data_IF_353230507024
#
_entry.id   IF_353230507024
#
_cell.length_a   1.000
_cell.length_b   1.000
_cell.length_c   1.000
_cell.angle_alpha   90.00
_cell.angle_beta   90.00
_cell.angle_gamma   90.00
#
_symmetry.space_group_name_H-M   'P 1'
#
loop_
_entity.id
_entity.type
_entity.pdbx_description
1 polymer ?
#
# COMPACT_ATOMS: atom_id res chain seq x y z
N UNK A 1 0.63 -8.53 17.82
CA UNK A 1 0.06 -8.42 16.26
C UNK A 1 -0.31 -7.10 15.44
N UNK A 2 -0.09 -7.02 14.21
CA UNK A 2 -0.88 -5.47 13.83
C UNK A 2 -1.71 -5.46 13.51
N UNK A 3 -2.47 -4.29 13.86
CA UNK A 3 -3.77 -4.26 13.60
C UNK A 3 -4.25 -4.48 12.18
N UNK A 4 -5.69 -4.60 11.75
CA UNK A 4 -6.01 -4.98 10.16
C UNK A 4 -7.03 -3.56 9.99
N UNK A 5 -6.44 -3.30 8.52
CA UNK A 5 -7.38 -1.92 8.45
C UNK A 5 -8.71 -2.03 8.62
N UNK A 6 -9.37 -1.51 9.66
CA UNK A 6 -10.84 -0.99 9.55
C UNK A 6 -11.19 0.22 9.06
N UNK A 7 -12.25 0.30 8.18
CA UNK A 7 -12.91 1.44 7.58
C UNK A 7 -13.52 2.33 9.11
N UNK A 8 -12.96 3.53 9.30
CA UNK A 8 -13.92 4.31 10.21
C UNK A 8 -13.49 5.00 11.18
N UNK A 9 -12.47 4.64 11.69
CA UNK A 9 -12.26 5.13 13.32
C UNK A 9 -10.67 5.98 13.18
N UNK A 10 -9.90 5.95 11.92
CA UNK A 10 -8.73 6.53 11.90
C UNK A 10 -8.31 6.66 10.90
N UNK A 11 -7.16 7.92 10.36
CA UNK A 11 -6.83 7.82 9.37
C UNK A 11 -5.36 7.00 9.29
N UNK A 12 -5.99 5.53 9.39
CA UNK A 12 -4.92 4.70 8.75
C UNK A 12 -4.67 5.14 7.12
N UNK A 13 -3.28 5.37 6.77
CA UNK A 13 -2.68 5.63 5.43
C UNK A 13 -3.66 4.58 4.88
N UNK A 14 -3.97 4.99 3.49
CA UNK A 14 -4.93 4.32 2.73
C UNK A 14 -3.97 3.35 1.80
N UNK A 15 -2.94 3.74 1.76
CA UNK A 15 -1.41 2.64 1.34
C UNK A 15 -0.70 2.46 2.00
N UNK A 16 -1.14 1.50 3.03
CA UNK A 16 -0.02 0.66 3.93
C UNK A 16 0.60 -0.02 2.64
N UNK A 17 2.14 -0.40 2.74
CA UNK A 17 2.79 -1.18 2.35
C UNK A 17 2.44 -3.13 2.77
N UNK A 18 2.00 -2.89 4.22
CA UNK A 18 1.72 -4.02 4.56
C UNK A 18 -0.05 -4.55 4.85
N UNK A 19 -0.77 -3.84 3.77
CA UNK A 19 -2.29 -3.90 3.26
C UNK A 19 -2.73 -5.46 2.74
N UNK A 20 -3.31 -6.01 3.97
CA UNK A 20 -4.62 -5.32 5.04
C UNK A 20 -4.21 -5.25 6.24
N UNK A 21 -2.47 -5.57 6.43
CA UNK A 21 -2.57 -5.34 7.93
C UNK A 21 -1.77 -3.64 8.15
N UNK A 22 -2.11 -3.08 9.47
CA UNK A 22 -1.68 -1.79 9.73
C UNK A 22 -0.99 -2.14 10.84
N UNK A 23 0.50 -1.68 10.72
CA UNK A 23 0.95 -1.86 11.42
C UNK A 23 1.62 -0.58 12.60
N UNK A 24 0.41 0.74 12.47
CA UNK A 24 0.80 1.33 12.86
C UNK A 24 -0.07 1.21 14.47
N UNK A 25 -0.85 0.38 14.42
CA UNK A 25 -1.42 -0.19 15.68
C UNK A 25 -1.28 -1.14 15.54
N UNK A 26 -1.10 -1.84 17.09
CA UNK A 26 -0.62 -2.87 17.39
C UNK A 26 -1.47 -3.44 18.60
N UNK A 27 -1.92 -5.13 18.90
CA UNK A 27 -2.79 -5.59 19.51
C UNK A 27 -1.42 -5.97 20.80
N UNK A 28 -1.68 -6.13 21.67
CA UNK A 28 -1.08 -7.05 22.54
C UNK A 28 -1.91 -7.60 23.75
N UNK A 29 -2.20 -8.77 23.51
CA UNK A 29 -2.85 -9.43 24.59
C UNK A 29 -2.30 -11.10 25.30
N UNK A 30 -2.92 -11.65 25.71
CA UNK A 30 -2.54 -13.43 26.02
C UNK A 30 -3.58 -14.04 25.56
N UNK A 31 -3.97 -13.45 24.36
CA UNK A 31 -4.76 -14.33 23.60
C UNK A 31 -4.10 -15.64 23.11
N UNK A 32 -4.88 -16.85 22.81
CA UNK A 32 -4.19 -17.88 21.94
C UNK A 32 -3.78 -17.43 20.48
N UNK A 33 -2.89 -17.05 20.12
CA UNK A 33 -2.42 -17.04 18.56
C UNK A 33 -3.49 -17.79 17.98
N UNK A 34 -4.04 -16.55 16.94
CA UNK A 34 -4.73 -17.16 16.09
C UNK A 34 -4.22 -17.83 14.82
N UNK A 35 -4.74 -19.23 14.30
CA UNK A 35 -4.33 -19.81 13.18
C UNK A 35 -4.44 -19.72 11.84
N UNK A 36 -3.08 -19.25 11.22
CA UNK A 36 -3.09 -19.22 10.01
C UNK A 36 -4.80 -19.55 9.16
N UNK A 37 -4.82 -18.31 8.64
CA UNK A 37 -6.18 -18.73 7.41
C UNK A 37 -6.52 -20.11 6.62
N UNK A 38 -7.11 -20.90 6.88
CA UNK A 38 -7.45 -21.95 5.93
C UNK A 38 -8.85 -21.77 5.51
N UNK A 39 -9.00 -21.58 3.86
CA UNK A 39 -9.87 -21.95 3.16
C UNK A 39 -10.43 -23.16 1.93
N UNK A 40 -11.60 -23.96 2.34
CA UNK A 40 -11.54 -25.25 1.99
C UNK A 40 -12.16 -24.65 0.38
N UNK A 41 -12.57 -23.33 -0.10
CA UNK A 41 -13.07 -22.91 -1.22
C UNK A 41 -11.47 -22.42 -1.91
N UNK A 42 -10.65 -21.95 -1.41
CA UNK A 42 -9.45 -21.43 -1.98
C UNK A 42 -8.44 -22.86 -2.49
N UNK A 43 -8.38 -23.93 -1.34
CA UNK A 43 -7.84 -25.39 -1.71
C UNK A 43 -8.61 -25.78 -2.93
N UNK A 44 -9.93 -25.87 -3.48
CA UNK A 44 -10.49 -26.24 -4.13
C UNK A 44 -10.15 -25.36 -5.29
N UNK A 45 -10.29 -24.02 -5.77
CA UNK A 45 -9.83 -23.07 -6.46
C UNK A 45 -8.03 -23.41 -6.85
N UNK A 46 -7.57 -23.86 -5.98
CA UNK A 46 -5.90 -23.56 -6.27
C UNK A 46 -5.65 -25.44 -7.25
N UNK A 47 -6.44 -26.38 -6.27
CA UNK A 47 -6.49 -27.66 -7.32
C UNK A 47 -6.96 -27.45 -8.86
N UNK A 48 -8.10 -27.11 -8.49
CA UNK A 48 -8.34 -26.66 -10.15
C UNK A 48 -7.33 -26.06 -11.13
N UNK A 49 -6.85 -25.22 -10.61
CA UNK A 49 -5.94 -24.08 -11.31
C UNK A 49 -4.10 -25.06 -11.35
N UNK A 50 -4.54 -25.56 -10.69
CA UNK A 50 -2.75 -26.75 -10.46
C UNK A 50 -3.26 -27.93 -11.45
N UNK A 51 -4.30 -28.48 -11.42
CA UNK A 51 -5.01 -29.54 -12.13
C UNK A 51 -4.69 -29.22 -13.48
N UNK A 52 -5.11 -27.83 -14.27
CA UNK A 52 -5.20 -27.72 -15.97
C UNK A 52 -3.91 -27.13 -16.19
N UNK A 53 -3.16 -26.01 -15.18
CA UNK A 53 -1.86 -26.17 -15.62
C UNK A 53 -1.16 -27.08 -15.32
N UNK A 54 -0.96 -28.50 -14.69
CA UNK A 54 -0.50 -29.61 -15.21
C UNK A 54 -0.36 -30.59 -16.34
N UNK A 55 -2.09 -30.37 -16.63
CA UNK A 55 -2.04 -31.30 -18.02
C UNK A 55 -1.82 -30.20 -19.21
N UNK A 56 -1.61 -28.85 -19.43
CA UNK A 56 -1.27 -28.24 -20.20
C UNK A 56 0.26 -27.71 -20.50
N UNK A 57 0.74 -27.73 -19.23
CA UNK A 57 2.33 -27.48 -19.39
C UNK A 57 3.10 -28.67 -17.98
N UNK A 58 3.18 -30.25 -19.05
CA UNK A 58 3.60 -30.76 -18.16
C UNK A 58 5.34 -30.99 -17.98
N UNK A 59 5.69 -31.59 -16.95
CA UNK A 59 7.00 -31.39 -16.24
C UNK A 59 7.39 -32.78 -17.01
N UNK A 60 8.97 -32.98 -17.47
CA UNK A 60 9.06 -34.50 -17.21
C UNK A 60 9.12 -35.32 -16.28
N UNK A 61 9.16 -34.52 -15.21
CA UNK A 61 8.88 -35.59 -14.30
C UNK A 61 6.73 -36.15 -13.81
N UNK A 62 6.54 -35.90 -14.31
CA UNK A 62 4.77 -35.65 -14.13
C UNK A 62 4.18 -37.39 -14.46
N UNK A 63 3.89 -37.82 -13.55
CA UNK A 63 3.42 -38.90 -13.71
C UNK A 63 2.02 -39.12 -14.40
N UNK A 64 1.98 -39.06 -15.87
CA UNK A 64 1.40 -38.68 -16.81
C UNK A 64 0.65 -40.06 -17.33
N UNK A 65 -0.55 -40.56 -17.35
CA UNK A 65 -0.98 -42.13 -17.82
C UNK A 65 -0.95 -42.20 -19.27
N UNK A 66 -0.03 -41.49 -20.11
CA UNK A 66 0.47 -41.68 -21.51
C UNK A 66 1.96 -42.20 -21.79
N UNK A 67 2.41 -42.46 -22.54
CA UNK A 67 3.52 -42.81 -22.86
C UNK A 67 4.54 -41.56 -23.21
N UNK A 68 5.15 -41.67 -22.86
CA UNK A 68 6.71 -40.10 -23.18
C UNK A 68 6.29 -40.00 -24.53
N UNK A 69 6.79 -41.15 -25.11
CA UNK A 69 7.21 -41.20 -26.83
C UNK A 69 6.03 -40.46 -27.33
N UNK A 70 4.76 -41.33 -26.99
CA UNK A 70 3.45 -40.45 -27.67
C UNK A 70 3.30 -38.72 -27.17
N UNK A 71 3.66 -38.43 -25.69
CA UNK A 71 3.39 -37.46 -25.55
C UNK A 71 4.72 -36.47 -26.63
N UNK A 72 5.87 -36.75 -26.72
CA UNK A 72 6.63 -35.96 -27.22
C UNK A 72 6.53 -35.49 -29.26
N UNK A 73 5.51 -36.68 -29.79
CA UNK A 73 5.24 -36.75 -30.91
C UNK A 73 4.16 -35.70 -30.65
N UNK A 74 3.01 -35.76 -29.80
CA UNK A 74 2.05 -34.29 -29.69
C UNK A 74 2.68 -33.28 -29.72
N UNK A 75 3.50 -33.27 -28.47
CA UNK A 75 4.09 -31.72 -28.53
C UNK A 75 5.20 -31.48 -29.62
N UNK A 76 5.32 -32.40 -30.26
CA UNK A 76 6.25 -32.02 -31.60
C UNK A 76 5.26 -31.71 -33.09
N UNK A 77 4.07 -31.71 -32.91
CA UNK A 77 3.01 -31.31 -33.72
C UNK A 77 2.38 -30.32 -33.18
N UNK A 78 2.59 -29.90 -32.17
CA UNK A 78 1.84 -28.60 -31.71
C UNK A 78 0.89 -28.42 -31.03
N UNK A 79 0.34 -29.45 -30.63
CA UNK A 79 -0.76 -29.91 -30.15
C UNK A 79 -0.57 -30.11 -28.77
N UNK A 80 -1.61 -29.64 -27.63
CA UNK A 80 -1.52 -30.12 -25.98
C UNK A 80 -2.67 -30.69 -25.86
N UNK A 81 -1.98 -31.83 -24.86
CA UNK A 81 -3.31 -33.25 -24.65
C UNK A 81 -3.47 -33.03 -23.07
N UNK A 82 -4.39 -32.84 -23.35
CA UNK A 82 -5.15 -33.06 -21.77
C UNK A 82 -5.54 -34.72 -21.54
N UNK A 83 -4.94 -35.33 -20.52
CA UNK A 83 -4.91 -36.83 -20.20
C UNK A 83 -5.78 -37.02 -19.12
N UNK A 84 -6.00 -36.27 -18.34
CA UNK A 84 -7.08 -36.25 -17.24
C UNK A 84 -8.48 -35.31 -17.61
N UNK A 85 -8.69 -35.31 -18.30
CA UNK A 85 -9.91 -34.50 -18.39
C UNK A 85 -11.29 -34.55 -17.45
N UNK A 86 -11.51 -35.62 -16.63
CA UNK A 86 -12.65 -36.45 -15.84
C UNK A 86 -12.02 -35.55 -14.90
N UNK A 87 -10.71 -35.23 -14.21
CA UNK A 87 -10.35 -34.78 -12.95
C UNK A 87 -10.49 -33.42 -12.98
N UNK A 88 -10.29 -32.62 -14.29
CA UNK A 88 -10.71 -31.28 -14.83
C UNK A 88 -12.22 -31.01 -14.39
N UNK A 89 -13.12 -31.37 -15.01
CA UNK A 89 -14.55 -31.51 -14.62
C UNK A 89 -14.81 -31.63 -13.21
N UNK A 90 -14.60 -32.66 -12.30
CA UNK A 90 -14.53 -32.76 -11.46
C UNK A 90 -14.32 -31.77 -9.68
N UNK A 91 -13.00 -31.53 -10.38
CA UNK A 91 -12.60 -30.45 -9.61
C UNK A 91 -13.39 -28.91 -10.07
N UNK A 92 -13.78 -28.75 -11.29
CA UNK A 92 -14.62 -27.64 -11.51
C UNK A 92 -16.20 -27.67 -10.47
N UNK A 93 -16.78 -29.13 -10.88
CA UNK A 93 -17.81 -28.91 -9.94
C UNK A 93 -17.83 -29.20 -8.36
N UNK A 94 -17.27 -29.52 -8.20
CA UNK A 94 -16.02 -29.05 -6.09
C UNK A 94 -16.22 -27.78 -5.84
N UNK A 95 -15.76 -26.93 -6.91
CA UNK A 95 -15.42 -25.41 -6.91
C UNK A 95 -16.89 -24.92 -6.88
N UNK A 96 -17.65 -24.78 -8.51
CA UNK A 96 -18.30 -24.78 -8.81
C UNK A 96 -20.09 -24.95 -8.53
N UNK A 97 -20.41 -25.44 -7.19
CA UNK A 97 -21.77 -25.96 -7.02
C UNK A 97 -22.78 -24.99 -7.53
N UNK A 98 -22.80 -23.89 -7.83
CA UNK A 98 -23.83 -23.05 -7.88
C UNK A 98 -24.40 -23.51 -9.12
N UNK A 99 -25.41 -23.07 -9.57
CA UNK A 99 -25.86 -23.69 -10.98
C UNK A 99 -25.44 -21.97 -11.69
N UNK A 100 -25.54 -20.84 -11.33
CA UNK A 100 -25.35 -19.47 -11.88
C UNK A 100 -23.33 -19.47 -11.65
N UNK A 101 -22.42 -20.29 -10.94
CA UNK A 101 -20.98 -20.10 -11.13
C UNK A 101 -20.38 -21.14 -12.10
N UNK A 102 -19.58 -19.91 -12.74
CA UNK A 102 -18.89 -20.49 -13.59
C UNK A 102 -19.33 -20.94 -15.05
N UNK A 103 -20.13 -20.22 -15.11
CA UNK A 103 -21.40 -20.94 -16.17
C UNK A 103 -20.57 -20.72 -17.49
N UNK A 104 -19.37 -20.17 -17.76
CA UNK A 104 -18.25 -19.49 -18.87
C UNK A 104 -17.64 -20.98 -19.08
N UNK A 105 -16.94 -21.49 -17.60
CA UNK A 105 -15.81 -22.72 -17.88
C UNK A 105 -16.60 -23.89 -18.03
N UNK A 106 -18.11 -23.89 -17.46
CA UNK A 106 -18.65 -25.21 -17.45
C UNK A 106 -19.64 -25.63 -19.22
N UNK A 107 -19.40 -24.29 -19.94
CA UNK A 107 -19.98 -24.08 -21.32
C UNK A 107 -18.91 -24.69 -22.19
N UNK A 108 -17.75 -23.95 -21.45
CA UNK A 108 -15.71 -24.46 -22.24
C UNK A 108 -16.07 -25.97 -21.98
N UNK A 109 -16.42 -26.92 -21.12
CA UNK A 109 -15.86 -27.85 -20.82
C UNK A 109 -16.83 -28.79 -21.23
N UNK A 110 -18.11 -28.57 -21.67
CA UNK A 110 -18.77 -29.11 -22.16
C UNK A 110 -19.06 -29.26 -23.31
N UNK A 111 -18.40 -28.08 -24.24
CA UNK A 111 -18.08 -28.58 -25.35
C UNK A 111 -16.88 -29.31 -25.86
N UNK A 112 -15.69 -29.14 -24.83
CA UNK A 112 -14.66 -30.07 -25.29
C UNK A 112 -15.14 -31.46 -24.92
N UNK A 113 -15.75 -32.17 -23.66
CA UNK A 113 -15.96 -32.91 -23.50
C UNK A 113 -17.52 -33.50 -24.75
N UNK A 114 -17.65 -33.27 -25.55
CA UNK A 114 -18.64 -33.11 -26.68
C UNK A 114 -20.25 -33.91 -25.72
N UNK A 115 -20.58 -32.82 -24.89
CA UNK A 115 -21.76 -33.27 -24.85
C UNK A 115 -22.80 -32.70 -24.39
N UNK A 116 -24.41 -32.76 -24.06
CA UNK A 116 -25.44 -32.06 -24.08
C UNK A 116 -25.42 -31.00 -23.05
N UNK A 117 -25.31 -31.37 -21.98
CA UNK A 117 -25.24 -30.13 -20.81
C UNK A 117 -24.13 -31.30 -19.96
N UNK A 118 -23.91 -29.65 -18.67
CA UNK A 118 -22.93 -29.96 -17.89
C UNK A 118 -23.33 -31.29 -16.90
N UNK A 119 -24.41 -31.59 -16.09
CA UNK A 119 -25.06 -32.82 -15.59
C UNK A 119 -24.96 -33.89 -16.34
N UNK A 120 -24.94 -34.07 -17.13
CA UNK A 120 -24.16 -35.28 -18.17
C UNK A 120 -22.67 -35.35 -18.21
N UNK A 121 -21.90 -34.44 -18.38
CA UNK A 121 -20.68 -34.51 -18.20
C UNK A 121 -20.15 -34.73 -16.89
N UNK A 122 -20.52 -34.29 -15.97
CA UNK A 122 -20.59 -34.54 -14.43
C UNK A 122 -20.36 -35.89 -14.24
N UNK A 123 -21.81 -36.61 -14.71
CA UNK A 123 -22.41 -38.23 -14.68
C UNK A 123 -21.03 -39.02 -15.37
N UNK A 124 -20.74 -38.47 -16.51
CA UNK A 124 -19.58 -39.27 -17.29
C UNK A 124 -18.47 -39.30 -16.38
N UNK A 125 -17.97 -38.16 -15.98
CA UNK A 125 -16.97 -38.31 -15.06
C UNK A 125 -16.49 -39.14 -14.06
N UNK A 126 -17.57 -39.11 -13.13
CA UNK A 126 -18.06 -39.67 -11.92
C UNK A 126 -18.29 -40.99 -12.09
N UNK A 127 -18.48 -42.04 -13.14
CA UNK A 127 -18.76 -42.78 -13.57
C UNK A 127 -17.32 -43.58 -14.51
N UNK A 128 -16.76 -43.10 -14.55
CA UNK A 128 -14.99 -43.12 -14.95
C UNK A 128 -15.54 -43.59 -16.70
N UNK A 129 -16.07 -42.71 -17.13
CA UNK A 129 -16.35 -43.11 -18.74
C UNK A 129 -15.77 -42.14 -19.36
N UNK A 130 -15.10 -40.83 -18.26
CA UNK A 130 -13.99 -40.44 -19.51
C UNK A 130 -12.67 -40.98 -19.07
N UNK A 131 -12.37 -41.55 -17.97
CA UNK A 131 -11.46 -42.11 -18.07
C UNK A 131 -10.57 -42.68 -19.68
N UNK A 132 -9.55 -42.18 -19.96
CA UNK A 132 -9.16 -42.45 -21.09
C UNK A 132 -9.53 -41.42 -22.56
N UNK A 133 -10.43 -40.10 -22.32
CA UNK A 133 -10.81 -39.70 -23.01
C UNK A 133 -9.83 -38.61 -22.95
N UNK A 134 -8.73 -38.57 -24.22
CA UNK A 134 -7.91 -37.50 -24.73
C UNK A 134 -8.22 -36.61 -25.16
N UNK A 135 -8.38 -35.22 -24.69
CA UNK A 135 -8.87 -34.09 -25.24
C UNK A 135 -7.29 -33.44 -26.24
N UNK A 136 -7.86 -33.45 -27.33
CA UNK A 136 -6.48 -32.63 -28.32
C UNK A 136 -7.11 -31.25 -28.48
N UNK A 137 -6.17 -30.24 -28.07
CA UNK A 137 -6.59 -28.72 -27.98
C UNK A 137 -5.46 -28.45 -28.74
N UNK A 138 -5.37 -27.11 -29.57
CA UNK A 138 -4.31 -26.35 -30.20
C UNK A 138 -3.90 -25.83 -29.47
N UNK A 139 -2.70 -25.15 -29.37
CA UNK A 139 -2.25 -24.15 -28.01
C UNK A 139 -2.75 -22.73 -27.50
N UNK A 140 -3.49 -21.94 -28.56
CA UNK A 140 -4.38 -20.73 -28.55
C UNK A 140 -5.84 -21.52 -27.37
N UNK A 141 -5.91 -22.86 -27.83
CA UNK A 141 -7.37 -22.88 -27.34
C UNK A 141 -6.77 -23.46 -25.76
N UNK A 142 -5.70 -23.62 -25.57
CA UNK A 142 -5.02 -24.63 -24.06
C UNK A 142 -4.98 -23.25 -23.27
N UNK A 143 -4.19 -22.49 -23.95
CA UNK A 143 -4.05 -21.16 -23.46
C UNK A 143 -5.53 -20.07 -23.19
N UNK A 144 -6.25 -20.19 -24.17
CA UNK A 144 -7.50 -19.57 -23.73
C UNK A 144 -8.38 -20.59 -22.64
N UNK A 145 -8.00 -21.92 -22.25
CA UNK A 145 -9.02 -22.59 -21.20
C UNK A 145 -7.86 -22.01 -19.96
N UNK A 146 -6.77 -22.25 -19.80
CA UNK A 146 -5.75 -21.43 -18.67
C UNK A 146 -6.15 -20.09 -18.18
N UNK A 147 -6.39 -19.31 -19.05
CA UNK A 147 -7.01 -18.26 -18.80
C UNK A 147 -8.75 -18.12 -18.09
N UNK A 148 -9.51 -18.56 -18.98
CA UNK A 148 -10.85 -19.29 -18.34
C UNK A 148 -11.17 -19.47 -17.45
N UNK A 149 -10.09 -20.47 -16.95
CA UNK A 149 -10.21 -21.02 -15.43
C UNK A 149 -9.37 -19.98 -14.70
N UNK A 150 -8.33 -19.37 -14.90
CA UNK A 150 -7.83 -18.45 -13.88
C UNK A 150 -8.74 -17.31 -13.22
N UNK A 151 -9.20 -16.88 -14.76
CA UNK A 151 -10.41 -15.40 -14.23
C UNK A 151 -11.99 -16.44 -13.68
N UNK A 152 -12.37 -17.38 -14.14
CA UNK A 152 -13.29 -18.06 -13.07
C UNK A 152 -12.99 -18.49 -11.47
N UNK A 153 -11.71 -18.66 -11.32
CA UNK A 153 -11.58 -19.12 -9.77
C UNK A 153 -11.01 -17.32 -9.35
N UNK A 154 -10.48 -16.42 -9.37
CA UNK A 154 -10.09 -15.63 -9.62
C UNK A 154 -10.96 -15.06 -7.81
N UNK A 155 -12.43 -14.81 -8.54
CA UNK A 155 -13.44 -14.03 -7.53
C UNK A 155 -13.30 -14.65 -6.22
N UNK A 156 -13.22 -16.17 -6.18
CA UNK A 156 -13.88 -17.25 -5.21
C UNK A 156 -12.03 -16.86 -4.32
N UNK A 157 -11.35 -16.74 -4.94
CA UNK A 157 -9.58 -16.37 -3.95
C UNK A 157 -9.84 -15.27 -3.51
N UNK A 158 -9.88 -14.01 -3.66
CA UNK A 158 -10.38 -12.80 -3.74
C UNK A 158 -11.26 -12.71 -2.15
N UNK A 159 -12.80 -13.13 -2.34
CA UNK A 159 -13.30 -13.01 -1.34
C UNK A 159 -13.10 -13.78 -0.52
N UNK A 160 -12.27 -14.97 -0.57
CA UNK A 160 -12.11 -15.25 1.06
C UNK A 160 -10.90 -15.04 1.45
N UNK A 161 -9.94 -14.53 0.11
CA UNK A 161 -8.80 -13.84 1.18
C UNK A 161 -9.25 -12.36 2.23
N UNK A 162 -10.08 -11.65 1.66
CA UNK A 162 -10.36 -10.52 1.95
C UNK A 162 -11.76 -11.06 3.27
N UNK A 163 -12.49 -11.59 3.37
CA UNK A 163 -13.11 -12.59 4.43
C UNK A 163 -12.20 -12.78 5.55
N UNK A 164 -10.92 -13.59 5.03
CA UNK A 164 -10.08 -13.78 6.09
C UNK A 164 -9.15 -12.65 6.52
N UNK A 165 -9.21 -11.59 5.49
CA UNK A 165 -8.40 -10.64 6.46
C UNK A 165 -9.42 -9.85 7.56
N UNK A 166 -10.54 -9.62 7.28
CA UNK A 166 -11.77 -9.01 8.10
C UNK A 166 -11.97 -10.29 9.33
N UNK A 167 -11.76 -11.36 9.27
CA UNK A 167 -11.92 -12.39 10.73
C UNK A 167 -10.53 -11.79 11.54
N UNK A 168 -9.59 -11.86 10.61
CA UNK A 168 -8.35 -11.53 11.36
C UNK A 168 -8.11 -10.30 12.44
N UNK A 169 -8.96 -9.50 11.37
CA UNK A 169 -9.66 -8.09 12.36
C UNK A 169 -10.44 -7.91 13.34
N UNK A 170 -10.61 -8.86 14.57
CA UNK A 170 -11.82 -9.16 15.69
C UNK A 170 -10.53 -9.45 16.93
N UNK A 171 -9.99 -8.61 17.35
CA UNK A 171 -9.38 -8.88 18.16
C UNK A 171 -10.05 -9.70 19.46
N UNK A 172 -9.22 -10.08 20.49
CA UNK A 172 -9.80 -11.06 21.60
C UNK A 172 -10.14 -10.05 22.43
N UNK A 173 -11.45 -9.74 23.18
CA UNK A 173 -11.48 -8.91 24.36
C UNK A 173 -10.79 -9.00 25.21
N UNK A 174 -10.28 -7.62 25.71
CA UNK A 174 -9.28 -7.12 26.85
C UNK A 174 -7.84 -6.60 25.96
N UNK A 175 -6.88 -6.95 26.69
CA UNK A 175 -5.71 -6.73 26.38
C UNK A 175 -5.09 -5.09 26.06
N UNK A 176 -4.56 -4.63 24.81
CA UNK A 176 -4.18 -3.47 24.93
C UNK A 176 -3.79 -3.11 23.41
N UNK A 177 -4.23 -2.08 22.85
CA UNK A 177 -3.73 -1.27 21.52
C UNK A 177 -3.17 -0.78 21.94
N UNK A 178 -1.75 -0.52 21.21
CA UNK A 178 -0.90 0.31 21.33
C UNK A 178 -1.37 1.39 19.59
N UNK A 179 -1.57 2.46 19.42
CA UNK A 179 -1.43 3.19 18.18
C UNK A 179 -0.65 4.49 18.22
N UNK A 180 0.32 4.53 17.04
CA UNK A 180 0.69 5.45 16.74
C UNK A 180 0.31 6.80 16.40
N UNK A 181 0.23 7.99 17.18
CA UNK A 181 -0.68 9.30 16.54
C UNK A 181 -0.04 9.93 15.06
N UNK A 182 1.21 9.55 14.65
CA UNK A 182 1.76 10.26 13.76
C UNK A 182 1.81 8.77 12.41
N UNK A 183 0.85 7.70 12.63
CA UNK A 183 0.89 6.78 11.35
C UNK A 183 1.84 6.61 11.29
N UNK A 184 3.35 6.09 11.97
CA UNK A 184 4.10 5.30 12.16
C UNK A 184 4.38 3.61 12.07
N UNK A 185 4.47 2.85 11.63
CA UNK A 185 4.51 1.58 11.67
C UNK A 185 5.67 1.56 12.98
N UNK A 186 5.36 0.55 13.79
CA UNK A 186 5.88 -0.20 15.36
C UNK A 186 6.39 -1.30 15.07
N UNK A 187 6.61 -1.70 13.84
CA UNK A 187 7.45 -3.01 13.27
C UNK A 187 8.40 -2.93 12.57
N UNK A 188 9.38 -3.62 12.98
CA UNK A 188 10.61 -3.49 12.42
C UNK A 188 11.14 -4.22 11.19
N UNK A 189 9.71 -5.01 10.50
CA UNK A 189 9.93 -5.38 9.13
C UNK A 189 10.52 -4.76 7.55
N UNK A 190 10.90 -5.25 6.54
CA UNK A 190 11.21 -4.87 5.78
C UNK A 190 10.05 -4.59 4.71
N UNK A 191 9.80 -3.25 4.39
CA UNK A 191 8.23 -3.41 3.12
C UNK A 191 8.27 -4.86 2.47
N UNK A 192 7.26 -5.18 2.00
CA UNK A 192 6.89 -5.75 1.10
C UNK A 192 7.48 -4.96 -0.59
N UNK A 193 7.63 -5.60 -1.93
CA UNK A 193 7.73 -5.07 -3.13
C UNK A 193 6.93 -4.66 -3.59
N UNK A 194 5.81 -5.33 -3.65
CA UNK A 194 4.11 -5.74 -4.13
C UNK A 194 3.20 -5.81 -3.00
N UNK A 195 2.41 -4.86 -3.31
CA UNK A 195 0.97 -5.10 -2.71
C UNK A 195 0.07 -6.26 -2.99
N UNK A 196 -0.50 -6.71 -1.55
CA UNK A 196 -1.26 -7.72 -1.90
C UNK A 196 -2.22 -7.73 -2.67
N UNK A 197 -2.69 -6.97 -2.87
CA UNK A 197 -4.16 -6.76 -4.13
C UNK A 197 -3.27 -6.61 -5.32
N UNK A 198 -2.13 -6.18 -5.83
CA UNK A 198 -1.19 -6.41 -7.15
C UNK A 198 -0.81 -7.75 -7.33
N UNK A 199 -0.92 -8.81 -6.47
CA UNK A 199 -0.47 -10.47 -6.98
C UNK A 199 -1.69 -10.75 -8.20
N UNK A 200 -1.12 -11.62 -8.66
CA UNK A 200 -2.58 -12.68 -9.53
C UNK A 200 -2.80 -13.35 -8.43
N UNK A 201 -4.72 -13.64 -8.89
CA UNK A 201 -5.15 -14.35 -7.42
C UNK A 201 -4.51 -15.45 -7.04
N UNK A 202 -3.74 -16.62 -8.07
CA UNK A 202 -3.23 -17.43 -7.29
C UNK A 202 -2.33 -17.27 -6.57
N UNK A 203 -1.52 -16.42 -6.37
CA UNK A 203 -0.61 -16.47 -5.68
C UNK A 203 -0.79 -15.19 -4.71
N UNK A 204 -2.32 -14.63 -4.70
CA UNK A 204 -2.35 -13.65 -3.33
C UNK A 204 -2.78 -14.47 -2.19
N UNK A 205 -3.22 -15.37 -2.65
CA UNK A 205 -3.64 -15.93 -0.95
C UNK A 205 -2.02 -16.87 -0.02
N UNK A 206 -1.74 -17.34 -0.77
CA UNK A 206 -0.66 -17.90 -0.28
C UNK A 206 0.64 -16.49 -0.06
N UNK A 207 0.85 -15.64 -0.47
CA UNK A 207 1.51 -14.13 -0.10
C UNK A 207 0.83 -13.92 0.99
N UNK A 208 -0.51 -13.88 1.37
CA UNK A 208 -1.63 -13.49 2.48
C UNK A 208 -1.11 -14.16 3.69
N UNK A 209 -1.02 -15.50 3.34
CA UNK A 209 -0.75 -16.37 4.88
C UNK A 209 0.60 -16.32 5.03
N UNK A 210 1.39 -15.78 4.00
CA UNK A 210 3.14 -15.44 4.28
C UNK A 210 3.29 -14.16 4.99
N UNK A 211 2.61 -13.54 4.53
CA UNK A 211 2.19 -11.78 5.51
C UNK A 211 1.90 -11.90 6.94
N UNK A 212 0.48 -12.86 6.56
CA UNK A 212 -0.32 -13.01 8.29
C UNK A 212 0.77 -13.95 8.82
N UNK A 213 1.65 -15.00 8.47
CA UNK A 213 2.68 -15.75 9.35
C UNK A 213 3.90 -14.76 9.74
N UNK A 214 4.25 -14.12 9.49
CA UNK A 214 5.39 -12.94 9.49
C UNK A 214 4.76 -12.05 9.98
N UNK A 215 3.48 -11.14 10.29
CA UNK A 215 3.24 -10.59 11.08
C UNK A 215 2.49 -10.53 12.72
N UNK A 216 2.44 -11.80 12.65
CA UNK A 216 1.56 -12.52 13.68
C UNK A 216 2.90 -13.09 14.96
N UNK A 217 4.15 -13.25 14.28
CA UNK A 217 5.18 -13.60 15.00
C UNK A 217 6.54 -12.21 14.89
N UNK A 218 6.50 -11.28 14.61
CA UNK A 218 6.82 -10.34 14.44
C UNK A 218 6.78 -9.58 15.58
N UNK A 219 8.19 -9.33 16.01
CA UNK A 219 8.21 -8.80 17.47
C UNK A 219 7.90 -7.27 17.31
N UNK A 220 7.55 -6.32 18.19
CA UNK A 220 7.39 -5.31 18.03
C UNK A 220 8.09 -4.40 18.99
N UNK A 221 8.64 -3.20 18.51
CA UNK A 221 8.94 -1.79 19.20
C UNK A 221 8.19 -0.89 19.36
N UNK A 222 7.56 -0.46 20.51
CA UNK A 222 6.64 0.62 21.06
C UNK A 222 7.46 1.42 22.03
N UNK A 223 7.70 2.58 21.06
CA UNK A 223 8.60 3.76 22.69
C UNK A 223 7.97 4.99 21.71
N UNK A 224 7.46 6.41 23.25
CA UNK A 224 6.75 7.07 22.16
C UNK A 224 6.00 7.77 23.59
N UNK A 225 5.95 8.78 23.51
CA UNK A 225 5.43 9.92 24.64
C UNK A 225 3.70 9.51 24.75
N UNK A 226 3.08 9.21 26.03
CA UNK A 226 1.98 8.23 25.93
C UNK A 226 1.13 9.37 25.79
N UNK A 227 0.39 10.00 24.78
CA UNK A 227 -0.56 10.99 24.95
C UNK A 227 -1.74 10.78 25.74
N UNK A 228 -2.17 9.63 25.35
CA UNK A 228 -3.72 9.28 25.74
C UNK A 228 -4.03 7.68 26.36
N UNK A 229 -4.57 7.52 27.05
CA UNK A 229 -4.88 6.15 27.71
C UNK A 229 -6.37 6.29 27.71
N UNK A 230 -6.85 5.32 27.12
CA UNK A 230 -8.65 4.88 27.65
C UNK A 230 -9.18 3.54 27.73
N UNK A 231 -10.21 3.20 28.12
CA UNK A 231 -10.29 1.87 28.17
C UNK A 231 -11.60 1.61 26.93
N UNK A 232 -11.56 1.18 26.35
CA UNK A 232 -13.30 0.23 25.48
C UNK A 232 -14.33 -0.13 25.91
N UNK A 233 -15.33 -0.35 26.03
CA UNK A 233 -16.50 -1.46 26.32
C UNK A 233 -15.77 -2.60 26.59
N UNK A 234 -15.29 -2.74 25.22
CA UNK A 234 -15.01 -4.41 25.58
C UNK A 234 -13.47 -4.99 26.09
N UNK A 235 -13.35 -3.56 27.30
CA UNK A 235 -12.19 -4.05 28.51
C UNK A 235 -10.86 -3.67 28.00
N UNK A 236 -10.65 -3.62 26.68
CA UNK A 236 -9.37 -3.28 25.90
C UNK A 236 -9.03 -1.93 26.15
N UNK A 237 -7.78 -1.43 26.72
CA UNK A 237 -6.65 -0.24 26.88
C UNK A 237 -5.91 0.06 25.98
N UNK A 238 -6.55 1.25 25.19
CA UNK A 238 -6.15 1.94 24.16
C UNK A 238 -5.08 3.22 24.31
N UNK A 239 -3.75 3.08 24.05
CA UNK A 239 -2.61 3.59 24.66
C UNK A 239 -2.22 3.99 23.10
N UNK A 240 -2.09 5.56 22.65
CA UNK A 240 -1.70 6.21 21.80
C UNK A 240 -0.21 6.73 22.58
N UNK A 241 0.83 6.78 21.39
CA UNK A 241 2.13 6.94 21.52
C UNK A 241 1.98 8.08 20.34
N UNK A 242 2.96 9.31 20.93
CA UNK A 242 3.52 10.01 20.32
C UNK A 242 5.05 9.68 19.89
N UNK A 243 6.18 9.99 18.64
CA UNK A 243 7.21 9.58 18.71
C UNK A 243 7.83 10.32 19.31
N UNK A 244 8.77 9.45 20.27
CA UNK A 244 9.96 10.47 21.05
C UNK A 244 11.24 11.04 19.74
N UNK A 245 11.28 12.14 20.08
CA UNK A 245 12.33 12.56 19.02
C UNK A 245 13.68 11.63 18.93
N UNK A 246 14.41 11.21 17.94
CA UNK A 246 15.93 10.80 17.71
C UNK A 246 16.51 11.84 18.14
N UNK A 247 17.74 11.32 18.61
CA UNK A 247 18.18 12.44 19.27
C UNK A 247 19.22 12.93 18.16
N UNK A 248 19.56 12.68 17.10
CA UNK A 248 19.89 12.97 15.87
C UNK A 248 18.54 13.97 15.27
N UNK A 249 17.50 13.99 15.24
CA UNK A 249 16.35 15.07 14.80
C UNK A 249 16.31 16.15 16.09
N UNK A 250 16.48 15.71 17.40
CA UNK A 250 16.77 16.84 18.19
C UNK A 250 18.20 17.71 17.73
N UNK A 251 18.79 17.27 17.36
CA UNK A 251 19.99 18.06 16.92
C UNK A 251 20.04 18.78 15.48
N UNK A 252 19.51 18.55 15.02
CA UNK A 252 18.93 18.92 13.38
C UNK A 252 18.06 20.12 13.90
N UNK A 253 16.92 20.03 14.70
CA UNK A 253 16.20 20.90 15.08
C UNK A 253 16.39 22.29 15.66
N UNK A 254 18.00 22.07 16.84
CA UNK A 254 18.71 22.89 17.58
C UNK A 254 19.54 23.69 16.59
N UNK A 255 20.03 23.32 15.18
CA UNK A 255 20.83 23.66 14.45
C UNK A 255 20.06 24.55 13.29
N UNK A 256 18.78 23.96 13.04
CA UNK A 256 17.98 25.20 12.42
C UNK A 256 17.35 25.95 12.83
N UNK A 257 17.38 26.06 14.14
CA UNK A 257 16.97 27.29 15.03
C UNK A 257 17.69 28.16 14.90
N UNK A 258 19.03 27.66 15.16
CA UNK A 258 20.13 28.66 16.26
C UNK A 258 20.14 29.02 14.20
N UNK A 259 20.61 28.53 13.41
CA UNK A 259 20.36 29.40 11.99
C UNK A 259 19.65 30.24 11.65
N UNK A 260 18.13 29.85 11.73
CA UNK A 260 16.86 30.70 11.48
C UNK A 260 17.31 32.22 12.68
N UNK A 261 17.54 31.84 13.43
CA UNK A 261 18.11 32.84 14.83
C UNK A 261 19.23 33.73 13.98
N UNK A 262 19.95 33.45 13.60
CA UNK A 262 21.37 33.83 12.86
C UNK A 262 20.38 34.90 11.50
N UNK A 263 19.81 34.05 10.97
CA UNK A 263 19.15 34.76 9.61
C UNK A 263 18.34 36.08 10.14
N UNK A 264 17.43 35.72 10.92
CA UNK A 264 17.12 36.96 11.27
C UNK A 264 17.51 38.24 11.83
N UNK A 265 19.00 38.17 12.62
CA UNK A 265 19.96 38.90 13.26
C UNK A 265 20.67 39.52 12.04
N UNK A 266 20.94 38.80 10.80
CA UNK A 266 21.58 39.73 9.61
C UNK A 266 20.46 40.23 9.03
N UNK A 267 19.58 39.90 9.02
CA UNK A 267 18.17 40.70 8.24
C UNK A 267 18.01 42.13 9.11
N UNK A 268 17.75 41.86 10.28
CA UNK A 268 17.64 43.33 10.77
C UNK A 268 18.86 44.13 11.10
N UNK A 269 19.85 43.65 11.01
CA UNK A 269 20.88 44.55 10.67
C UNK A 269 21.35 45.06 9.57
N UNK A 270 21.25 44.13 8.61
CA UNK A 270 21.32 44.70 7.15
C UNK A 270 20.22 45.99 6.84
N UNK A 271 18.95 45.06 7.30
CA UNK A 271 17.64 46.37 7.31
C UNK A 271 18.19 47.44 7.89
N UNK A 272 18.74 47.95 9.24
CA UNK A 272 18.94 49.10 9.88
C UNK A 272 19.98 50.08 8.91
N UNK A 273 21.10 48.53 8.40
CA UNK A 273 22.06 49.97 7.60
C UNK A 273 21.52 50.12 6.23
N UNK A 274 20.39 48.94 5.43
CA UNK A 274 20.09 49.97 4.48
C UNK A 274 19.26 50.94 4.54
N UNK A 275 18.44 51.09 5.65
CA UNK A 275 17.45 52.34 5.77
C UNK A 275 18.57 53.14 6.47
N UNK A 276 19.35 53.42 7.13
CA UNK A 276 19.89 54.35 7.22
C UNK A 276 21.13 54.64 5.99
N UNK A 277 21.55 53.77 5.18
CA UNK A 277 21.78 54.63 4.09
C UNK A 277 21.16 55.54 3.14
N UNK A 278 19.45 54.79 3.26
CA UNK A 278 18.85 55.28 2.35
C UNK A 278 18.38 56.77 2.57
N UNK A 279 18.43 57.00 4.01
CA UNK A 279 18.05 58.44 4.91
C UNK A 279 19.41 59.40 4.37
N UNK A 280 20.45 59.04 4.33
CA UNK A 280 21.79 59.63 4.50
C UNK A 280 21.99 60.09 2.51
N UNK A 281 21.30 59.26 1.78
CA UNK A 281 21.22 59.26 0.37
C UNK A 281 20.06 60.74 -0.16
N UNK A 282 19.26 60.65 1.03
CA UNK A 282 18.11 61.43 0.41
C UNK A 282 18.50 62.76 0.88
N UNK A 283 18.88 62.84 2.23
CA UNK A 283 19.57 63.84 2.71
C UNK A 283 20.43 64.46 1.46
N UNK A 284 21.18 64.16 1.18
CA UNK A 284 22.41 64.40 -0.09
C UNK A 284 21.77 64.81 -1.37
N UNK A 285 21.14 64.11 -1.77
CA UNK A 285 20.28 64.27 -2.83
C UNK A 285 19.46 65.78 -2.62
N UNK A 286 19.06 65.90 -1.71
CA UNK A 286 18.43 67.30 -1.07
C UNK A 286 19.03 68.27 -0.86
N UNK A 287 20.48 67.83 -0.88
CA UNK A 287 21.95 68.95 -0.70
C UNK A 287 22.02 69.74 -2.02
N UNK A 288 22.26 68.62 -2.76
CA UNK A 288 22.72 68.77 -3.95
C UNK A 288 21.39 69.96 -4.53
N UNK A 289 20.19 69.27 -4.81
CA UNK A 289 18.97 69.82 -5.37
C UNK A 289 19.21 71.24 -4.93
N UNK A 290 19.48 71.86 -3.22
CA UNK A 290 19.68 73.03 -3.29
C UNK A 290 20.66 73.90 -3.56
N UNK A 291 22.31 72.92 -3.74
CA UNK A 291 23.36 73.30 -4.73
C UNK A 291 23.11 74.10 -5.85
N UNK A 292 22.28 73.28 -6.32
CA UNK A 292 22.14 73.69 -8.15
C UNK A 292 20.90 75.25 -7.84
N UNK A 293 20.08 74.71 -7.18
CA UNK A 293 18.85 75.70 -6.91
C UNK A 293 19.71 76.77 -6.64
N UNK A 294 20.66 77.31 -5.61
CA UNK A 294 21.50 78.38 -5.30
C UNK A 294 22.55 79.07 -6.35
N UNK A 295 22.83 78.03 -7.37
CA UNK A 295 22.98 78.49 -8.45
C UNK A 295 23.16 79.05 -10.02
N UNK A 296 20.78 78.88 -9.77
CA UNK A 296 20.03 79.49 -10.99
C UNK A 296 19.78 80.23 -10.07
N UNK A 297 19.26 80.37 -9.35
CA UNK A 297 19.02 81.54 -8.40
C UNK A 297 20.02 82.35 -7.18
N UNK A 298 20.94 82.88 -7.85
CA UNK A 298 21.65 83.43 -6.74
C UNK A 298 20.91 84.37 -5.39
N UNK A 299 20.97 84.05 -4.43
CA UNK A 299 20.59 84.89 -3.30
C UNK A 299 21.26 85.91 -3.34
N UNK A 300 20.45 87.15 -3.24
CA UNK A 300 20.70 88.55 -3.26
C UNK A 300 20.94 89.01 -1.80
N UNK A 301 22.14 88.92 -1.03
CA UNK A 301 22.77 88.98 -0.12
C UNK A 301 22.04 90.85 0.37
N UNK A 302 21.07 90.50 1.02
CA UNK A 302 20.41 91.92 1.61
C UNK A 302 21.50 92.66 1.93
N UNK A 303 21.76 93.61 1.65
CA UNK A 303 22.79 94.88 2.11
C UNK A 303 22.35 95.33 3.47
N UNK A 304 23.57 95.63 4.39
CA UNK A 304 23.72 95.75 5.86
C UNK A 304 23.17 97.56 6.02
N UNK A 305 22.04 97.19 5.94
CA UNK A 305 21.35 99.11 6.84
C UNK A 305 21.47 98.63 8.34
N UNK A 306 22.36 99.84 8.47
CA UNK A 306 22.62 100.39 9.46
C UNK A 306 21.25 101.11 10.24
N UNK A 307 21.14 100.68 11.75
CA UNK A 307 21.23 101.70 12.96
C UNK A 307 21.25 101.77 14.12
N UNK A 308 22.25 102.25 14.91
CA UNK A 308 22.12 103.30 15.67
C UNK A 308 21.95 103.34 17.11
N UNK A 309 22.88 102.80 18.23
CA UNK A 309 23.18 104.06 19.03
C UNK A 309 22.16 104.01 20.20
N UNK A 310 23.38 103.74 21.37
CA UNK A 310 22.45 104.51 22.80
C UNK A 310 23.91 104.67 23.55
N UNK A 311 24.67 105.30 23.67
CA UNK A 311 25.57 106.02 24.65
C UNK A 311 24.53 106.33 26.68
N UNK A 312 24.62 106.07 27.52
CA UNK A 312 23.64 106.35 29.00
C UNK A 312 24.46 107.67 29.18
N UNK A 313 23.49 108.43 29.87
CA UNK A 313 24.00 109.52 30.63
C UNK A 313 22.24 109.29 31.82
N UNK A 314 23.08 109.61 32.94
CA UNK A 314 21.89 109.46 34.12
C UNK A 314 20.89 110.29 33.93
#
# INVERSE_FOLDING_TARGET
MCNIHSPGTWTAQENSPFLPFDCSQIIWNDAPRLPLPESETVNKATALVQAVSRQLHPTPDDDSRVSPALRSAIQKSGMVLLDDFADIVLKTKDLCAAADDCVRLKNALVNLGNTRDWDALVKRANSGKLDGVNVLLRPVSAESLDNLVDTSTAPFILRETARAAQSLNSPAPGGFLISSDEGSDLVSQPYPTTSLYDYPAREQWDEFQRLAGMLMHTPFRAEGIVTNVFTDANGTQHINLHRMPDSTGLWHYIETTLLMLAMIVCAIYNGVQALRHYQRHRERLADIQKYYESCINPVLIPAPDSFKSDFPTN
#
